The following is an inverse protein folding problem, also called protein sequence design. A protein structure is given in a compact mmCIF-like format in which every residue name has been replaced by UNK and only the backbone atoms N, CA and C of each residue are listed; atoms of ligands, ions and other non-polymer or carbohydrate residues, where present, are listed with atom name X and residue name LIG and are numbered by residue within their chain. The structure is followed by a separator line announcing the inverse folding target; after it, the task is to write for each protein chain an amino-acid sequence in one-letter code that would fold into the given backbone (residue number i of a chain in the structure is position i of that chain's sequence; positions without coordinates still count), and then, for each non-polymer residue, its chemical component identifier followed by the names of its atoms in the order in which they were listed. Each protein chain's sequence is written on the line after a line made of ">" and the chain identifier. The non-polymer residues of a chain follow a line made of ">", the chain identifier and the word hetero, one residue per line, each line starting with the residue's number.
data_IF_001647862921
#
_entry.id   IF_001647862921
#
_cell.length_a   1.000
_cell.length_b   1.000
_cell.length_c   1.000
_cell.angle_alpha   90.00
_cell.angle_beta   90.00
_cell.angle_gamma   90.00
#
_symmetry.space_group_name_H-M   'P 1'
#
loop_
_entity.id
_entity.type
_entity.pdbx_description
1 polymer ?
#
# COMPACT_ATOMS: atom_id res chain seq x y z
N UNK A 1 -3.34 17.17 -25.64
CA UNK A 1 -3.31 16.39 -24.95
C UNK A 1 -3.98 15.50 -23.94
N UNK A 2 -4.45 14.75 -23.11
CA UNK A 2 -4.61 14.64 -21.74
C UNK A 2 -3.82 15.29 -20.55
N UNK A 3 -4.70 15.62 -19.92
CA UNK A 3 -4.23 16.33 -18.63
C UNK A 3 -3.27 15.28 -17.95
N UNK A 4 -2.21 15.22 -17.02
CA UNK A 4 -1.45 14.43 -16.34
C UNK A 4 -2.29 14.64 -15.20
N UNK A 5 -2.98 13.39 -14.49
CA UNK A 5 -4.09 13.59 -13.08
C UNK A 5 -2.90 13.38 -11.67
N UNK A 6 -4.08 14.24 -10.93
CA UNK A 6 -3.48 14.01 -9.32
C UNK A 6 -3.78 13.32 -8.67
N UNK A 7 -3.31 12.11 -7.74
CA UNK A 7 -3.84 11.88 -6.61
C UNK A 7 -3.41 12.57 -5.16
N UNK A 8 -4.04 12.99 -4.73
CA UNK A 8 -3.53 13.20 -3.61
C UNK A 8 -4.01 12.18 -1.99
N UNK A 9 -2.44 12.14 -1.62
CA UNK A 9 -2.61 11.10 -0.61
C UNK A 9 -2.37 11.91 0.89
N UNK A 10 -2.20 13.01 1.24
CA UNK A 10 -2.38 13.96 2.74
C UNK A 10 -3.10 12.97 3.31
N UNK A 11 -4.56 12.53 2.76
CA UNK A 11 -5.45 12.07 4.21
C UNK A 11 -5.45 10.67 4.59
N UNK A 12 -4.79 9.84 3.60
CA UNK A 12 -4.23 8.38 3.76
C UNK A 12 -3.07 8.27 4.45
N UNK A 13 -2.11 7.52 2.77
CA UNK A 13 -1.04 7.54 3.02
C UNK A 13 0.62 8.32 3.49
N UNK A 14 0.30 9.56 3.17
CA UNK A 14 1.24 10.33 3.34
C UNK A 14 1.43 10.56 5.10
N UNK A 15 0.53 10.74 5.39
CA UNK A 15 0.16 10.81 6.98
C UNK A 15 0.55 9.27 7.75
N UNK A 16 0.30 8.56 7.03
CA UNK A 16 0.26 6.48 7.52
C UNK A 16 1.72 6.73 7.46
N UNK A 17 2.98 6.82 5.97
CA UNK A 17 4.00 6.45 6.41
C UNK A 17 4.72 7.68 7.06
N UNK A 18 4.27 9.05 7.59
CA UNK A 18 5.11 9.87 8.69
C UNK A 18 5.11 9.54 9.90
N UNK A 19 3.68 9.71 10.36
CA UNK A 19 2.87 9.34 11.85
C UNK A 19 1.88 8.31 11.77
N UNK A 20 2.34 7.35 11.53
CA UNK A 20 1.52 5.67 11.64
C UNK A 20 -0.58 6.49 11.86
N UNK A 21 -0.85 6.82 10.69
CA UNK A 21 -1.55 7.05 10.76
C UNK A 21 -2.51 7.74 12.18
N UNK A 22 -2.13 8.60 12.10
CA UNK A 22 -2.19 9.37 13.91
C UNK A 22 -3.12 10.84 13.66
N UNK A 23 -3.12 11.51 12.52
CA UNK A 23 -3.57 12.78 11.65
C UNK A 23 -5.01 12.35 12.65
N UNK A 24 -5.87 13.02 12.96
CA UNK A 24 -7.72 13.28 13.29
C UNK A 24 -8.09 13.94 12.60
N UNK A 25 -9.30 13.33 12.51
CA UNK A 25 -10.53 13.79 11.61
C UNK A 25 -10.60 15.44 11.89
N UNK A 26 -10.82 15.46 13.21
CA UNK A 26 -11.18 17.15 12.99
C UNK A 26 -10.07 18.41 12.70
N UNK A 27 -8.57 17.24 12.44
CA UNK A 27 -7.30 18.10 12.56
C UNK A 27 -7.40 18.72 10.80
N UNK A 28 -8.19 17.77 9.84
CA UNK A 28 -8.20 18.41 8.48
C UNK A 28 -9.67 18.60 7.82
N UNK A 29 -10.40 18.21 8.36
CA UNK A 29 -12.25 18.96 8.74
C UNK A 29 -12.11 20.28 7.72
N UNK A 30 -11.64 20.69 8.50
CA UNK A 30 -11.56 22.52 7.74
C UNK A 30 -11.16 22.57 6.37
N UNK A 31 -10.27 21.87 5.93
CA UNK A 31 -9.62 22.20 4.70
C UNK A 31 -10.26 21.22 3.55
N UNK A 32 -11.26 20.25 3.74
CA UNK A 32 -11.68 19.57 2.42
C UNK A 32 -12.81 19.72 1.56
N UNK A 33 -13.31 21.29 1.69
CA UNK A 33 -14.79 21.81 0.56
C UNK A 33 -13.23 22.74 0.00
N UNK A 34 -11.79 22.80 0.20
CA UNK A 34 -10.64 23.35 -0.64
C UNK A 34 -10.75 22.56 -1.57
N UNK A 35 -9.80 21.44 -0.60
CA UNK A 35 -9.65 20.40 -1.65
C UNK A 35 -10.32 19.58 -2.45
N UNK A 36 -11.63 19.97 -2.55
CA UNK A 36 -12.26 19.07 -3.36
C UNK A 36 -12.49 20.12 -4.42
N UNK A 37 -12.24 21.39 -4.44
CA UNK A 37 -11.91 22.44 -5.99
C UNK A 37 -10.85 22.42 -6.32
N UNK A 38 -9.98 21.67 -5.84
CA UNK A 38 -8.67 22.26 -6.65
C UNK A 38 -8.17 21.19 -7.93
N UNK A 39 -9.36 20.52 -8.23
CA UNK A 39 -9.37 19.64 -9.67
C UNK A 39 -8.66 18.15 -9.36
N UNK A 40 -7.83 17.74 -8.59
CA UNK A 40 -7.43 15.96 -7.83
C UNK A 40 -8.60 15.19 -9.02
N UNK A 41 -7.30 14.48 -9.32
CA UNK A 41 -8.03 13.40 -10.08
C UNK A 41 -8.31 12.49 -9.02
N UNK A 42 -8.15 12.29 -8.23
CA UNK A 42 -8.76 11.78 -6.48
C UNK A 42 -7.79 12.01 -5.18
N UNK A 43 -8.65 11.79 -4.37
CA UNK A 43 -8.14 11.72 -3.04
C UNK A 43 -8.16 10.53 -2.48
N UNK A 44 -6.66 10.14 -2.36
CA UNK A 44 -6.69 8.82 -1.37
C UNK A 44 -7.07 9.00 0.20
N UNK A 45 -8.01 8.22 1.05
CA UNK A 45 -8.32 8.99 2.21
C UNK A 45 -8.75 8.32 2.90
N UNK A 46 -8.89 6.66 2.65
CA UNK A 46 -9.58 5.51 3.62
C UNK A 46 -8.67 4.25 3.32
N UNK A 47 -8.76 3.60 3.67
CA UNK A 47 -8.12 2.31 4.06
C UNK A 47 -7.82 1.29 5.48
N UNK A 48 -7.50 -0.25 5.34
CA UNK A 48 -6.83 -0.48 6.78
C UNK A 48 -6.55 -0.13 7.90
N UNK A 49 -5.05 0.58 6.96
CA UNK A 49 -4.41 1.40 8.56
C UNK A 49 -5.74 2.54 9.26
N UNK A 50 -5.96 3.51 8.26
CA UNK A 50 -6.90 4.49 8.82
C UNK A 50 -8.31 3.64 9.75
N UNK A 51 -8.73 2.45 9.12
CA UNK A 51 -9.98 2.04 10.02
C UNK A 51 -9.55 1.35 11.47
N UNK A 52 -8.07 0.89 11.43
CA UNK A 52 -7.53 0.15 12.41
C UNK A 52 -7.24 1.27 13.93
N UNK A 53 -6.37 2.30 12.70
CA UNK A 53 -6.24 3.66 13.64
C UNK A 53 -7.10 4.32 14.26
N UNK A 54 -8.39 4.80 13.56
CA UNK A 54 -9.66 5.40 13.92
C UNK A 54 -10.25 4.63 15.60
N UNK A 55 -9.85 3.38 15.21
CA UNK A 55 -10.97 2.61 16.06
C UNK A 55 -9.50 2.19 17.50
N UNK A 56 -8.16 2.07 17.56
CA UNK A 56 -7.17 1.61 18.21
C UNK A 56 -6.65 3.03 18.97
N UNK A 57 -6.45 4.36 18.33
CA UNK A 57 -5.90 5.41 18.70
C UNK A 57 -6.29 6.28 18.86
N UNK A 58 -7.54 6.73 17.86
CA UNK A 58 -8.03 7.73 17.47
C UNK A 58 -9.59 8.21 18.48
N UNK A 59 -10.25 6.82 19.01
CA UNK A 59 -11.01 7.06 19.20
C UNK A 59 -12.27 7.33 18.31
N UNK A 60 -12.28 7.20 17.30
CA UNK A 60 -12.88 7.66 16.39
C UNK A 60 -13.72 6.40 15.42
N UNK A 61 -15.43 6.68 14.75
CA UNK A 61 -15.72 6.03 13.63
C UNK A 61 -14.99 6.01 12.79
N UNK A 62 -14.17 5.07 11.67
CA UNK A 62 -13.84 5.22 10.61
C UNK A 62 -15.31 4.85 9.41
N UNK A 63 -16.11 4.49 9.59
CA UNK A 63 -17.27 4.76 8.80
C UNK A 63 -17.34 6.42 8.75
N UNK A 64 -17.59 6.90 9.98
CA UNK A 64 -17.76 8.58 10.03
C UNK A 64 -17.16 9.19 9.65
N UNK A 65 -15.58 9.06 9.50
CA UNK A 65 -14.99 10.00 8.98
C UNK A 65 -14.87 9.88 7.45
N UNK A 66 -15.22 9.14 7.17
CA UNK A 66 -15.69 8.66 5.47
C UNK A 66 -16.87 9.35 5.14
N UNK A 67 -17.86 9.22 5.64
CA UNK A 67 -18.43 9.88 5.30
C UNK A 67 -18.94 11.37 5.92
N UNK A 68 -18.11 11.78 6.43
CA UNK A 68 -17.63 13.24 6.34
C UNK A 68 -17.15 13.71 5.11
N UNK A 69 -15.78 13.28 5.10
CA UNK A 69 -15.11 13.45 4.42
C UNK A 69 -15.82 13.26 2.79
N UNK A 70 -16.86 12.31 2.47
CA UNK A 70 -17.86 12.21 1.29
C UNK A 70 -18.83 13.80 0.83
N UNK A 71 -18.92 13.89 2.40
CA UNK A 71 -19.90 14.93 2.13
C UNK A 71 -19.15 16.50 2.25
N UNK A 72 -17.98 16.70 2.59
CA UNK A 72 -17.17 17.63 2.35
C UNK A 72 -16.75 18.12 0.71
N UNK A 73 -16.51 16.74 0.49
CA UNK A 73 -16.04 16.34 -1.04
C UNK A 73 -17.17 16.19 -2.07
N UNK A 74 -17.79 16.43 -2.34
CA UNK A 74 -18.77 15.62 -3.26
C UNK A 74 -18.16 15.65 -5.08
N UNK A 75 -17.62 16.23 -5.37
CA UNK A 75 -17.23 16.76 -6.79
C UNK A 75 -15.81 15.79 -7.05
N UNK A 76 -15.11 15.56 -6.37
CA UNK A 76 -13.75 14.82 -5.76
C UNK A 76 -14.16 13.39 -5.53
N UNK A 77 -13.29 12.25 -6.80
CA UNK A 77 -13.34 11.02 -6.08
C UNK A 77 -12.35 10.82 -5.54
N UNK A 78 -13.07 9.79 -4.02
CA UNK A 78 -12.54 9.61 -3.12
C UNK A 78 -12.23 7.70 -3.20
N UNK A 79 -10.52 7.85 -3.14
CA UNK A 79 -10.17 6.46 -3.17
C UNK A 79 -9.65 6.17 -1.59
N UNK A 80 -9.77 4.00 -1.42
CA UNK A 80 -9.27 3.77 -0.61
C UNK A 80 -8.19 3.07 -0.98
N UNK A 81 -6.86 2.30 -0.24
CA UNK A 81 -6.54 0.74 -0.74
C UNK A 81 -7.01 -0.16 -0.11
N UNK A 82 -6.93 -1.15 -0.68
CA UNK A 82 -7.62 -2.68 -0.41
C UNK A 82 -6.63 -3.86 -0.47
N UNK A 83 -6.50 -4.28 0.62
CA UNK A 83 -5.56 -5.58 0.63
C UNK A 83 -6.15 -6.57 -0.32
N UNK A 84 -6.73 -6.69 -1.21
CA UNK A 84 -7.40 -8.23 -1.67
C UNK A 84 -7.85 -8.46 -0.97
N UNK A 85 -8.06 -9.99 -0.64
CA UNK A 85 -8.52 -10.91 0.36
C UNK A 85 -7.99 -10.91 1.67
N UNK A 86 -7.39 -9.90 1.79
CA UNK A 86 -7.28 -9.80 3.09
C UNK A 86 -7.46 -8.15 3.75
N UNK A 87 -8.63 -7.65 2.64
CA UNK A 87 -9.37 -6.60 3.54
C UNK A 87 -8.68 -5.39 4.72
N UNK A 88 -8.98 -5.21 5.54
CA UNK A 88 -8.26 -4.26 5.97
C UNK A 88 -7.32 -5.00 7.00
N UNK A 89 -7.56 -6.45 7.19
CA UNK A 89 -6.62 -7.10 8.16
C UNK A 89 -5.06 -8.15 7.67
N UNK A 90 -4.96 -9.21 8.55
CA UNK A 90 -3.37 -9.85 7.79
C UNK A 90 -3.64 -11.22 7.67
N UNK A 91 -5.13 -11.52 7.60
CA UNK A 91 -5.42 -13.09 6.70
C UNK A 91 -6.17 -12.35 6.00
N UNK A 92 -6.59 -14.12 5.26
CA UNK A 92 -7.96 -14.12 4.17
C UNK A 92 -8.98 -13.93 4.80
N UNK A 93 -10.12 -13.24 4.56
CA UNK A 93 -11.59 -13.53 5.06
C UNK A 93 -12.00 -14.22 4.19
N UNK A 94 -13.33 -14.62 4.04
CA UNK A 94 -13.70 -15.30 3.34
C UNK A 94 -14.85 -14.30 2.51
N UNK A 95 -15.24 -15.12 1.33
CA UNK A 95 -15.69 -14.22 -0.04
C UNK A 95 -17.11 -13.61 0.17
N UNK A 96 -17.88 -13.65 0.72
CA UNK A 96 -19.16 -13.17 1.56
C UNK A 96 -18.58 -11.91 1.97
N UNK A 97 -17.42 -12.00 2.58
CA UNK A 97 -17.94 -10.97 4.24
C UNK A 97 -16.63 -9.64 3.06
N UNK A 98 -15.55 -9.87 2.32
CA UNK A 98 -15.27 -9.31 1.07
C UNK A 98 -16.40 -8.65 0.14
N UNK A 99 -17.16 -9.29 -0.44
CA UNK A 99 -17.98 -8.68 -1.07
C UNK A 99 -19.33 -7.18 -0.17
N UNK A 100 -19.32 -8.02 0.73
CA UNK A 100 -20.09 -7.38 1.76
C UNK A 100 -19.19 -5.86 1.96
N UNK A 101 -18.32 -5.78 2.50
CA UNK A 101 -17.20 -4.80 2.94
C UNK A 101 -17.26 -3.77 1.80
N UNK A 102 -16.95 -4.54 0.58
CA UNK A 102 -16.49 -3.61 -0.64
C UNK A 102 -17.92 -2.78 -0.82
N UNK A 103 -19.06 -3.74 -0.97
CA UNK A 103 -20.42 -3.08 -1.03
C UNK A 103 -20.88 -1.86 0.15
N UNK A 104 -20.37 -1.67 0.87
CA UNK A 104 -20.37 -0.86 2.34
C UNK A 104 -19.39 0.38 1.96
N UNK A 105 -18.12 0.02 1.40
CA UNK A 105 -16.97 1.03 1.41
C UNK A 105 -17.90 2.11 0.17
N UNK A 106 -18.61 1.51 -1.39
CA UNK A 106 -18.91 1.96 -1.75
C UNK A 106 -19.89 2.86 -1.52
N UNK A 107 -21.19 2.36 -0.61
CA UNK A 107 -21.95 2.67 -0.31
C UNK A 107 -21.92 4.13 0.43
N UNK A 108 -20.94 4.57 1.46
CA UNK A 108 -20.40 4.76 1.75
C UNK A 108 -19.69 6.53 1.39
N UNK A 109 -19.29 6.28 -0.14
CA UNK A 109 -18.67 7.29 -1.00
C UNK A 109 -17.38 6.97 -1.19
N UNK A 110 -16.97 5.73 -1.57
CA UNK A 110 -15.48 4.88 -2.32
C UNK A 110 -15.51 5.03 -3.34
N UNK A 111 -15.08 6.12 -4.38
CA UNK A 111 -15.37 5.99 -5.84
C UNK A 111 -14.59 4.95 -6.45
N UNK A 112 -12.87 4.87 -5.87
CA UNK A 112 -12.16 3.97 -6.52
C UNK A 112 -11.50 3.15 -5.46
N UNK A 113 -11.52 2.06 -5.69
CA UNK A 113 -10.58 0.81 -5.02
C UNK A 113 -9.57 0.87 -5.96
N UNK A 114 -8.34 0.88 -4.83
CA UNK A 114 -7.14 0.35 -5.28
C UNK A 114 -6.89 -0.31 -4.61
N UNK A 115 -7.10 -2.31 -5.15
CA UNK A 115 -6.77 -3.34 -4.99
C UNK A 115 -5.12 -4.11 -5.15
N UNK A 116 -4.65 -4.38 -4.03
CA UNK A 116 -3.72 -4.94 -4.46
C UNK A 116 -3.38 -6.62 -3.60
N UNK A 117 -2.47 -7.07 -4.22
CA UNK A 117 -2.37 -8.51 -3.26
C UNK A 117 -0.53 -8.34 -3.14
N UNK A 118 0.05 -8.77 -1.66
CA UNK A 118 1.42 -8.81 -1.33
C UNK A 118 2.44 -9.97 -2.02
N UNK A 119 1.48 -10.46 -2.85
CA UNK A 119 2.30 -11.73 -3.64
C UNK A 119 1.96 -11.33 -4.96
N UNK A 120 1.50 -10.85 -5.33
CA UNK A 120 1.21 -10.69 -7.07
C UNK A 120 -0.16 -11.39 -7.61
N UNK A 121 -0.69 -12.08 -6.63
CA UNK A 121 -1.71 -13.19 -7.12
C UNK A 121 -2.72 -12.98 -7.13
N UNK A 122 -2.99 -12.55 -8.55
CA UNK A 122 -4.30 -12.40 -8.96
C UNK A 122 -5.70 -12.95 -9.03
N UNK A 123 -5.28 -14.24 -8.29
CA UNK A 123 -6.84 -14.66 -7.64
C UNK A 123 -6.90 -14.70 -6.60
N UNK A 124 -6.32 -13.77 -5.59
CA UNK A 124 -6.65 -13.02 -4.10
C UNK A 124 -7.40 -11.74 -4.93
N UNK A 125 -7.38 -11.27 -5.76
CA UNK A 125 -8.13 -10.17 -6.18
C UNK A 125 -9.40 -9.96 -6.79
N UNK A 126 -9.60 -11.55 -6.80
CA UNK A 126 -10.88 -11.61 -8.20
C UNK A 126 -12.35 -11.07 -7.15
N UNK A 127 -12.13 -11.62 -5.85
CA UNK A 127 -13.88 -11.27 -5.43
C UNK A 127 -13.99 -9.84 -5.50
N UNK A 128 -12.64 -8.87 -4.86
CA UNK A 128 -12.92 -7.47 -4.59
C UNK A 128 -13.25 -7.14 -5.96
N UNK A 129 -12.30 -7.52 -6.98
CA UNK A 129 -12.62 -6.92 -8.41
C UNK A 129 -13.95 -6.92 -8.88
N UNK A 130 -14.70 -8.36 -8.37
CA UNK A 130 -16.19 -8.37 -8.78
C UNK A 130 -17.18 -7.80 -7.98
N UNK A 131 -16.66 -7.70 -6.96
CA UNK A 131 -17.04 -6.87 -5.68
C UNK A 131 -17.85 -5.22 -6.29
N UNK A 132 -16.34 -4.84 -6.58
CA UNK A 132 -16.47 -3.36 -6.94
C UNK A 132 -17.15 -3.29 -7.84
N UNK A 133 -17.02 -4.05 -9.32
CA UNK A 133 -17.58 -3.76 -10.61
C UNK A 133 -19.26 -4.19 -10.19
N UNK A 134 -19.84 -4.89 -9.33
CA UNK A 134 -21.09 -5.14 -9.03
C UNK A 134 -21.85 -4.02 -8.66
N UNK A 135 -20.55 -3.14 -7.51
CA UNK A 135 -21.19 -2.02 -6.79
C UNK A 135 -21.30 -0.84 -7.78
N UNK A 136 -20.91 -1.17 -8.69
CA UNK A 136 -20.68 0.58 -9.96
C UNK A 136 -19.20 1.20 -9.31
N UNK A 137 -17.88 0.08 -8.22
CA UNK A 137 -16.43 1.28 -8.11
C UNK A 137 -15.70 0.96 -9.12
N UNK A 138 -15.01 2.00 -9.35
CA UNK A 138 -13.86 1.88 -9.97
C UNK A 138 -12.99 1.06 -9.36
N UNK A 139 -12.37 0.08 -10.20
CA UNK A 139 -11.47 -0.87 -10.05
C UNK A 139 -9.67 -0.30 -10.47
N UNK A 140 -9.12 -0.23 -9.76
CA UNK A 140 -7.71 0.05 -9.58
C UNK A 140 -6.86 -0.95 -9.05
N UNK A 141 -6.40 -2.10 -10.01
CA UNK A 141 -5.87 -3.18 -9.59
C UNK A 141 -4.24 -2.58 -9.24
N UNK A 142 -3.79 -2.87 -8.18
CA UNK A 142 -1.98 -2.43 -8.40
C UNK A 142 -1.22 -3.63 -8.27
N UNK A 143 -0.09 -3.28 -9.28
CA UNK A 143 1.10 -4.00 -8.96
C UNK A 143 1.83 -3.43 -7.88
N UNK A 144 2.02 -4.46 -7.05
CA UNK A 144 2.77 -4.74 -5.91
C UNK A 144 4.60 -4.65 -6.46
N UNK A 145 5.31 -3.33 -6.95
CA UNK A 145 6.11 -3.32 -7.62
C UNK A 145 7.60 -3.82 -6.29
N UNK A 146 8.35 -4.57 -6.73
CA UNK A 146 9.42 -4.80 -5.61
C UNK A 146 10.92 -5.16 -6.81
N UNK A 147 12.10 -5.58 -6.71
CA UNK A 147 13.05 -6.03 -7.44
C UNK A 147 13.47 -6.98 -7.01
N UNK A 148 14.12 -8.10 -7.86
CA UNK A 148 14.93 -9.22 -8.01
C UNK A 148 15.40 -9.99 -9.01
N UNK A 149 15.80 -11.23 -9.22
CA UNK A 149 15.82 -11.66 -10.47
C UNK A 149 14.54 -12.64 -10.92
N UNK A 150 13.50 -12.02 -10.81
CA UNK A 150 12.41 -12.64 -11.53
C UNK A 150 11.08 -11.48 -11.88
N UNK A 151 11.58 -10.14 -11.32
CA UNK A 151 10.99 -9.01 -11.35
C UNK A 151 11.91 -8.35 -12.54
N UNK A 152 11.34 -8.52 -13.90
CA UNK A 152 11.95 -8.08 -14.96
C UNK A 152 10.86 -7.46 -15.54
N UNK A 153 10.73 -6.80 -17.03
CA UNK A 153 9.61 -6.23 -17.29
C UNK A 153 8.58 -6.97 -17.82
N UNK A 154 9.11 -7.78 -18.68
CA UNK A 154 8.28 -9.18 -19.19
C UNK A 154 7.22 -9.66 -17.76
N UNK A 155 7.64 -9.78 -16.63
CA UNK A 155 6.86 -10.31 -15.67
C UNK A 155 5.48 -9.65 -15.12
N UNK A 156 6.35 -8.12 -15.03
CA UNK A 156 5.16 -7.14 -15.07
C UNK A 156 4.31 -6.70 -16.41
N UNK A 157 4.39 -6.46 -17.13
CA UNK A 157 4.07 -6.84 -18.39
C UNK A 157 2.94 -8.12 -18.23
N UNK A 158 3.30 -9.52 -17.65
CA UNK A 158 2.15 -10.48 -18.10
C UNK A 158 1.37 -10.49 -16.70
N UNK A 159 1.98 -9.53 -15.07
CA UNK A 159 0.76 -9.56 -14.48
C UNK A 159 -0.54 -8.20 -14.66
N UNK A 160 0.30 -7.20 -15.32
CA UNK A 160 -0.59 -6.24 -15.76
C UNK A 160 -1.78 -6.45 -17.10
N UNK A 161 -1.47 -7.32 -17.43
CA UNK A 161 -2.10 -8.39 -18.41
C UNK A 161 -3.01 -9.19 -17.91
N UNK A 162 -2.83 -9.64 -16.93
CA UNK A 162 -3.55 -10.62 -16.19
C UNK A 162 -4.77 -9.63 -15.07
N UNK A 163 -4.34 -8.95 -14.61
CA UNK A 163 -5.31 -7.65 -13.91
C UNK A 163 -6.34 -7.07 -15.01
N UNK A 164 -5.69 -6.66 -15.70
CA UNK A 164 -6.66 -6.16 -17.07
C UNK A 164 -7.57 -6.79 -17.66
N UNK A 165 -7.24 -8.23 -17.96
CA UNK A 165 -7.94 -9.25 -17.79
C UNK A 165 -9.06 -9.92 -16.80
N UNK A 166 -8.43 -9.57 -15.66
CA UNK A 166 -9.83 -9.67 -14.58
C UNK A 166 -10.46 -8.74 -14.49
N UNK A 167 -10.44 -7.35 -14.75
CA UNK A 167 -11.66 -6.41 -15.09
C UNK A 167 -11.00 -5.09 -14.07
N UNK A 168 -9.54 -4.83 -14.31
CA UNK A 168 -9.11 -3.63 -13.89
C UNK A 168 -9.61 -2.73 -14.88
N UNK A 169 -10.31 -1.41 -14.49
CA UNK A 169 -10.36 -0.37 -15.18
C UNK A 169 -9.11 0.81 -15.17
N UNK A 170 -8.34 0.48 -14.22
CA UNK A 170 -7.02 1.07 -13.97
C UNK A 170 -6.51 0.24 -13.63
N UNK A 171 -4.50 0.40 -13.60
CA UNK A 171 -3.44 -0.22 -13.30
C UNK A 171 -2.75 0.79 -12.78
N UNK A 172 -2.31 0.49 -10.94
CA UNK A 172 -1.14 1.28 -10.32
C UNK A 172 0.07 0.49 -10.02
N UNK A 173 1.34 1.33 -11.11
CA UNK A 173 2.83 0.57 -10.52
C UNK A 173 2.73 1.25 -8.79
N UNK A 174 2.63 0.44 -7.95
CA UNK A 174 3.10 0.76 -6.42
C UNK A 174 4.47 0.23 -5.60
N UNK A 175 4.86 1.14 -6.01
CA UNK A 175 6.29 1.42 -5.14
C UNK A 175 6.20 1.55 -3.70
N UNK A 176 6.16 0.93 -2.92
CA UNK A 176 5.90 0.93 -1.24
C UNK A 176 7.29 1.56 -0.79
N UNK A 177 8.31 0.69 -1.45
CA UNK A 177 9.75 1.15 -0.79
C UNK A 177 10.69 2.13 -1.44
N UNK A 178 10.28 2.76 -2.95
CA UNK A 178 10.72 3.69 -3.20
C UNK A 178 11.86 3.01 -4.07
N UNK A 179 11.50 1.77 -4.80
CA UNK A 179 13.17 1.07 -5.48
C UNK A 179 12.83 1.35 -6.66
N UNK A 180 12.26 1.86 -7.46
CA UNK A 180 12.23 2.32 -8.80
C UNK A 180 12.99 3.68 -9.13
N UNK A 181 13.81 3.21 -10.19
CA UNK A 181 14.73 4.19 -10.96
C UNK A 181 14.07 5.06 -11.57
N UNK A 182 14.43 6.32 -12.16
CA UNK A 182 13.82 6.83 -13.21
C UNK A 182 13.85 6.42 -14.73
N UNK A 183 14.73 6.25 -15.28
CA UNK A 183 15.00 5.60 -15.99
C UNK A 183 14.30 4.01 -16.52
N UNK A 184 14.39 3.27 -15.48
CA UNK A 184 13.76 2.02 -15.34
C UNK A 184 12.11 2.30 -15.39
N UNK A 185 12.05 2.81 -14.55
CA UNK A 185 10.17 3.42 -14.88
C UNK A 185 10.05 3.49 -16.06
N UNK A 186 10.59 4.45 -16.88
CA UNK A 186 10.86 5.10 -18.43
C UNK A 186 10.57 3.58 -19.18
N UNK A 187 11.40 3.00 -19.11
CA UNK A 187 11.50 1.46 -20.38
C UNK A 187 10.13 0.84 -19.58
N UNK A 188 9.70 0.36 -18.25
CA UNK A 188 8.59 -0.38 -17.41
C UNK A 188 7.46 0.14 -17.92
N UNK A 189 6.79 1.57 -17.62
CA UNK A 189 6.30 2.59 -18.54
C UNK A 189 5.80 2.51 -19.59
N UNK A 190 6.50 2.45 -20.71
CA UNK A 190 6.62 2.17 -22.47
C UNK A 190 6.00 0.88 -22.34
N UNK A 191 6.84 -0.34 -21.96
CA UNK A 191 6.36 -1.39 -21.66
C UNK A 191 4.88 -2.11 -21.63
N UNK A 192 4.67 -1.04 -20.48
CA UNK A 192 3.28 -1.44 -19.80
C UNK A 192 1.78 -0.47 -21.13
N UNK A 193 2.67 0.36 -21.50
CA UNK A 193 1.50 0.66 -22.37
C UNK A 193 1.42 0.03 -23.44
N UNK A 194 2.29 -0.52 -24.08
CA UNK A 194 2.47 -1.00 -25.36
C UNK A 194 1.33 -2.81 -25.00
N UNK A 195 1.13 -2.88 -23.79
CA UNK A 195 0.60 -3.89 -23.07
C UNK A 195 -0.84 -3.97 -22.66
N UNK A 196 -1.06 -3.06 -22.09
CA UNK A 196 -2.49 -2.79 -21.59
C UNK A 196 -3.06 -1.75 -22.28
N UNK A 197 -4.60 -1.77 -22.40
CA UNK A 197 -5.46 -0.15 -22.40
C UNK A 197 -6.04 0.37 -21.84
N UNK A 198 -5.82 0.24 -20.77
CA UNK A 198 -6.34 0.57 -19.20
C UNK A 198 -5.57 1.60 -18.94
N UNK A 199 -6.13 2.97 -18.52
CA UNK A 199 -4.69 4.19 -17.89
C UNK A 199 -3.94 3.04 -16.62
N UNK A 200 -2.77 3.86 -16.88
CA UNK A 200 -1.99 3.83 -15.62
C UNK A 200 -1.39 4.83 -14.37
N UNK A 201 -1.03 3.99 -13.22
CA UNK A 201 -1.21 5.02 -12.39
C UNK A 201 0.37 5.13 -11.82
N UNK A 202 1.07 6.01 -11.43
CA UNK A 202 2.34 5.58 -10.62
C UNK A 202 2.27 6.00 -9.05
N UNK A 203 2.65 5.53 -8.38
CA UNK A 203 2.68 5.49 -6.89
C UNK A 203 3.64 5.30 -6.51
N UNK A 204 4.92 6.04 -5.90
CA UNK A 204 6.73 5.68 -5.36
C UNK A 204 6.05 6.75 -4.29
N UNK A 205 7.01 5.52 -3.05
CA UNK A 205 7.52 7.00 -2.22
C UNK A 205 8.98 7.14 -2.08
N UNK A 206 9.39 8.35 -1.39
CA UNK A 206 10.28 9.28 -1.36
C UNK A 206 11.55 8.85 -1.02
N UNK A 207 11.46 7.49 0.28
CA UNK A 207 12.36 6.58 0.65
C UNK A 207 14.21 6.90 0.06
N UNK A 208 14.05 6.37 -0.93
CA UNK A 208 14.99 6.60 -1.55
C UNK A 208 16.01 7.88 -2.40
N UNK A 209 15.07 8.52 -2.23
CA UNK A 209 15.11 10.47 -2.77
C UNK A 209 14.65 10.45 -4.34
N UNK A 210 14.38 9.41 -5.08
CA UNK A 210 14.70 9.05 -6.58
C UNK A 210 12.72 9.68 -7.01
N UNK A 211 11.86 9.38 -6.12
CA UNK A 211 10.38 9.59 -6.80
C UNK A 211 10.00 10.55 -7.61
N UNK A 212 10.22 11.99 -7.34
CA UNK A 212 10.20 12.72 -7.97
C UNK A 212 10.91 13.15 -9.38
N UNK A 213 11.87 12.13 -9.68
CA UNK A 213 12.35 11.95 -11.12
C UNK A 213 12.21 10.70 -11.44
N UNK A 214 11.26 9.84 -10.52
CA UNK A 214 10.79 8.59 -10.94
C UNK A 214 9.44 8.99 -11.40
N UNK A 215 8.76 9.98 -11.30
CA UNK A 215 7.53 10.26 -11.45
C UNK A 215 7.14 10.79 -13.11
N UNK A 216 8.67 12.14 -12.98
CA UNK A 216 8.96 12.66 -14.08
C UNK A 216 9.09 11.83 -15.30
N UNK A 217 9.80 11.09 -15.10
CA UNK A 217 10.08 9.80 -16.25
C UNK A 217 9.12 8.63 -16.51
N UNK A 218 8.13 8.36 -15.35
CA UNK A 218 7.04 7.80 -15.75
C UNK A 218 5.85 8.51 -16.80
N UNK A 219 6.01 9.99 -16.33
CA UNK A 219 5.18 10.80 -17.13
C UNK A 219 5.07 11.21 -18.51
N UNK A 220 6.80 11.10 -18.82
CA UNK A 220 7.48 11.13 -20.26
C UNK A 220 7.26 9.94 -21.08
N UNK A 221 6.72 8.96 -20.29
CA UNK A 221 6.70 7.27 -20.80
C UNK A 221 5.18 7.27 -20.93
N UNK A 222 4.42 8.26 -20.26
CA UNK A 222 3.10 7.91 -20.84
C UNK A 222 2.30 7.25 -20.01
N UNK A 223 2.71 7.80 -18.30
CA UNK A 223 1.86 7.53 -17.34
C UNK A 223 0.35 8.53 -17.02
N UNK A 224 -0.71 8.56 -17.03
CA UNK A 224 -1.63 8.86 -17.29
C UNK A 224 -2.45 9.99 -15.65
N UNK A 225 -1.79 9.37 -14.58
CA UNK A 225 -1.79 9.69 -13.39
C UNK A 225 -1.01 9.50 -12.29
N UNK A 226 -0.80 10.36 -11.30
CA UNK A 226 0.84 10.49 -10.23
C UNK A 226 0.08 10.23 -9.09
N UNK A 227 1.02 9.91 -7.94
CA UNK A 227 0.31 10.26 -6.77
C UNK A 227 1.25 11.09 -5.82
N UNK A 228 1.06 11.97 -5.33
CA UNK A 228 1.50 13.12 -4.53
C UNK A 228 1.20 13.58 -3.27
N UNK A 229 1.80 14.67 -2.46
CA UNK A 229 1.37 14.34 -1.31
C UNK A 229 1.99 16.27 -0.91
N UNK A 230 0.81 16.85 -0.51
CA UNK A 230 1.05 18.33 -0.06
C UNK A 230 2.04 18.23 0.58
N UNK A 231 3.09 19.37 0.26
CA UNK A 231 4.69 19.58 1.32
C UNK A 231 4.73 19.36 2.83
N UNK A 232 3.71 19.43 2.69
CA UNK A 232 3.72 19.47 4.86
C UNK A 232 4.39 18.29 5.12
N UNK A 233 3.40 17.36 4.57
CA UNK A 233 3.36 15.49 4.73
C UNK A 233 4.18 15.11 3.82
N UNK A 234 4.94 15.72 2.67
CA UNK A 234 5.72 15.03 1.38
C UNK A 234 6.97 14.62 1.61
N UNK A 235 7.60 14.13 0.95
CA UNK A 235 8.72 13.69 1.10
C UNK A 235 9.18 12.65 2.18
N UNK A 236 10.60 12.47 2.50
CA UNK A 236 11.24 11.31 3.28
C UNK A 236 10.64 9.96 2.80
N UNK A 237 9.57 9.25 4.26
CA UNK A 237 8.95 7.76 3.69
C UNK A 237 7.39 8.46 2.54
N UNK A 238 6.98 9.31 2.76
CA UNK A 238 5.94 9.88 2.16
C UNK A 238 5.89 9.58 0.52
N UNK A 239 5.38 10.95 0.08
CA UNK A 239 5.41 11.06 -1.44
C UNK A 239 6.08 12.30 -2.07
N UNK A 240 6.09 12.46 -3.55
CA UNK A 240 6.44 13.64 -4.48
C UNK A 240 5.46 15.11 -4.07
N UNK A 241 6.54 15.76 -3.09
CA UNK A 241 5.78 17.06 -3.05
C UNK A 241 4.55 17.44 -3.80
N UNK A 242 3.10 17.78 -3.87
CA UNK A 242 1.96 18.06 -4.69
C UNK A 242 2.13 19.14 -5.88
N UNK A 243 2.73 20.28 -5.26
CA UNK A 243 3.36 21.63 -5.26
C UNK A 243 4.06 21.65 -6.56
N UNK A 244 5.49 20.89 -5.82
CA UNK A 244 6.84 21.18 -6.94
C UNK A 244 6.59 20.11 -7.85
N UNK A 245 5.45 19.16 -8.18
CA UNK A 245 5.36 18.30 -9.48
C UNK A 245 4.31 18.85 -9.95
N UNK A 246 3.34 19.87 -9.69
CA UNK A 246 2.52 20.89 -10.37
C UNK A 246 3.55 21.89 -11.03
N UNK A 247 4.24 22.60 -10.36
CA UNK A 247 5.44 23.48 -11.11
C UNK A 247 6.06 23.01 -12.14
N UNK A 248 7.02 21.86 -11.88
CA UNK A 248 6.99 21.33 -12.79
C UNK A 248 6.54 20.46 -13.81
N UNK A 249 5.61 20.59 -14.04
CA UNK A 249 4.99 20.48 -15.20
C UNK A 249 4.23 21.70 -15.59
N UNK A 250 4.16 22.55 -15.09
CA UNK A 250 3.19 23.38 -15.46
C UNK A 250 3.47 24.45 -17.13
N UNK A 251 2.72 24.47 -17.96
CA UNK A 251 3.56 25.15 -19.39
C UNK A 251 4.04 24.53 -20.07
N UNK A 252 3.97 22.82 -19.78
CA UNK A 252 4.63 22.23 -20.67
C UNK A 252 3.16 21.04 -21.42
N UNK A 253 3.51 20.14 -21.89
CA UNK A 253 2.38 19.07 -22.64
C UNK A 253 1.87 18.20 -21.28
N UNK A 254 2.64 18.15 -20.36
CA UNK A 254 2.11 17.51 -19.33
C UNK A 254 1.66 18.31 -18.03
N UNK A 255 1.76 19.63 -18.62
CA UNK A 255 0.55 20.48 -17.87
C UNK A 255 -1.12 19.72 -16.74
N UNK A 256 -1.01 19.68 -15.52
CA UNK A 256 -1.68 19.02 -14.83
C UNK A 256 -3.26 20.39 -14.64
N UNK A 257 -2.89 20.86 -15.40
CA UNK A 257 -4.38 22.21 -15.14
C UNK A 257 -4.29 22.74 -13.25
N UNK A 258 -3.93 22.62 -12.43
CA UNK A 258 -3.39 22.68 -10.89
C UNK A 258 -3.60 24.18 -11.12
N UNK A 259 -4.10 24.57 -10.33
CA UNK A 259 -3.51 26.04 -9.45
C UNK A 259 -2.97 25.96 -8.58
N UNK A 260 -1.41 26.19 -8.50
CA UNK A 260 -0.58 26.52 -7.75
C UNK A 260 -0.57 27.36 -6.59
N UNK A 261 -1.42 28.46 -7.04
CA UNK A 261 -1.74 29.13 -5.67
C UNK A 261 -2.59 28.90 -5.27
N UNK A 262 -3.95 27.68 -5.22
CA UNK A 262 -4.61 27.51 -4.53
C UNK A 262 -4.22 26.23 -3.74
N UNK A 263 -3.13 25.24 -4.57
CA UNK A 263 -2.61 24.26 -3.55
C UNK A 263 -1.34 25.26 -2.58
N UNK A 264 -1.29 26.04 -3.06
CA UNK A 264 -0.42 27.01 -1.60
C UNK A 264 -1.21 27.13 -0.48
N UNK A 265 -2.43 27.44 -0.43
CA UNK A 265 -3.38 27.48 0.26
C UNK A 265 -3.88 26.13 1.22
N UNK A 266 -3.76 25.50 0.30
CA UNK A 266 -3.85 23.72 1.45
C UNK A 266 -2.35 23.84 1.87
N UNK A 267 -1.64 23.83 1.62
CA UNK A 267 0.00 23.50 2.23
C UNK A 267 -0.20 24.65 3.46
N UNK A 268 -0.04 25.68 3.30
CA UNK A 268 -0.74 26.60 4.25
C UNK A 268 -1.49 26.25 5.64
N UNK A 269 -2.77 25.34 4.81
CA UNK A 269 -3.62 24.40 6.39
C UNK A 269 -2.78 23.22 7.37
N UNK A 270 -1.62 22.90 6.45
CA UNK A 270 -0.83 21.63 6.69
C UNK A 270 0.16 22.58 7.83
N UNK A 271 0.47 23.48 7.53
CA UNK A 271 1.97 23.97 8.18
C UNK A 271 2.36 23.86 9.34
N UNK A 272 0.86 23.94 10.02
CA UNK A 272 0.76 24.21 11.87
C UNK A 272 1.02 22.99 12.13
N UNK A 273 0.37 22.12 11.28
CA UNK A 273 -0.04 20.65 11.94
C UNK A 273 1.41 19.83 11.77
N UNK A 274 2.24 19.88 10.57
CA UNK A 274 3.46 19.47 10.75
C UNK A 274 3.88 19.69 11.91
N UNK A 275 4.36 21.57 12.18
CA UNK A 275 5.03 21.75 13.55
C UNK A 275 4.47 21.54 14.75
N UNK A 276 3.47 21.41 14.63
CA UNK A 276 2.86 20.17 15.71
C UNK A 276 3.50 18.74 16.17
N UNK A 277 3.39 18.24 14.99
CA UNK A 277 3.34 16.65 14.86
C UNK A 277 5.42 16.90 15.17
N UNK A 278 6.07 17.64 14.96
CA UNK A 278 7.39 17.75 15.14
C UNK A 278 7.71 18.08 16.51
N UNK A 279 7.10 19.09 17.00
CA UNK A 279 7.10 19.44 18.50
C UNK A 279 6.42 18.44 19.54
N UNK A 280 5.51 17.35 19.12
CA UNK A 280 5.04 16.29 20.04
C UNK A 280 5.77 15.18 19.83
N UNK A 281 6.80 15.52 18.62
CA UNK A 281 7.47 13.78 18.53
C UNK A 281 6.82 12.62 18.12
N UNK A 282 5.24 13.14 17.46
CA UNK A 282 4.87 12.22 16.51
C UNK A 282 5.48 11.85 15.10
N UNK A 283 5.82 13.39 14.71
CA UNK A 283 6.41 13.23 13.41
C UNK A 283 7.95 13.22 13.48
N UNK A 284 8.60 11.85 14.04
CA UNK A 284 9.81 11.45 13.48
C UNK A 284 10.87 12.09 12.28
N UNK A 285 11.32 13.33 12.82
CA UNK A 285 12.90 14.16 11.93
C UNK A 285 13.55 12.83 11.19
N UNK A 286 13.74 11.91 11.50
CA UNK A 286 14.46 10.33 11.32
C UNK A 286 13.17 10.08 9.52
N UNK A 287 12.08 9.79 9.49
CA UNK A 287 11.07 9.59 8.45
C UNK A 287 11.53 11.07 6.91
N UNK A 288 12.03 11.93 7.50
CA UNK A 288 11.98 12.96 6.40
C UNK A 288 13.74 13.06 5.45
N UNK A 289 14.53 12.04 6.40
CA UNK A 289 15.35 12.23 5.23
C UNK A 289 15.47 11.36 3.86
N UNK A 290 16.42 10.85 3.34
CA UNK A 290 16.27 10.28 2.17
C UNK A 290 17.25 9.26 2.60
N UNK A 291 17.03 7.39 2.32
CA UNK A 291 17.92 6.71 2.51
C UNK A 291 17.69 5.46 1.12
N UNK A 292 19.10 5.66 0.76
CA UNK A 292 19.47 5.08 -0.49
C UNK A 292 20.03 3.77 -0.28
N UNK A 293 20.30 3.24 0.82
CA UNK A 293 20.24 2.20 1.05
C UNK A 293 19.51 0.74 0.83
N UNK A 294 17.97 1.72 1.07
CA UNK A 294 16.84 0.99 0.64
C UNK A 294 17.14 0.19 -0.74
N UNK A 295 17.75 0.83 -1.94
CA UNK A 295 18.20 0.23 -3.06
C UNK A 295 18.73 -1.36 -2.56
N UNK A 296 19.27 -1.17 -2.06
CA UNK A 296 20.69 -2.33 -1.62
C UNK A 296 19.78 -3.85 -0.80
N UNK A 297 19.29 -2.91 0.30
CA UNK A 297 18.19 -4.07 1.39
C UNK A 297 17.13 -4.53 0.86
N UNK A 298 16.18 -3.55 -0.17
CA UNK A 298 14.78 -3.28 -0.58
C UNK A 298 13.92 -3.45 0.75
N UNK A 299 14.32 -3.13 1.95
CA UNK A 299 13.59 -3.12 2.95
C UNK A 299 12.66 -1.79 3.52
N UNK A 300 11.15 -1.47 3.29
CA UNK A 300 10.30 -0.66 3.25
C UNK A 300 11.03 0.44 4.89
N UNK A 301 10.58 1.56 4.73
CA UNK A 301 10.68 2.47 5.90
C UNK A 301 10.21 1.90 7.13
N UNK A 302 8.85 1.17 6.70
CA UNK A 302 7.93 0.63 7.95
C UNK A 302 8.60 -0.96 8.56
N UNK A 303 9.21 -1.39 7.60
CA UNK A 303 9.89 -2.81 7.82
C UNK A 303 11.44 -2.05 8.93
N UNK A 304 11.78 -1.10 8.32
CA UNK A 304 12.90 -1.30 8.94
C UNK A 304 12.51 -0.78 10.37
N UNK A 305 11.90 0.26 10.91
CA UNK A 305 11.11 0.49 11.76
C UNK A 305 10.61 -0.37 13.19
N UNK A 306 10.25 -1.41 12.59
CA UNK A 306 9.80 -2.80 13.05
C UNK A 306 11.23 -3.87 13.11
N UNK A 307 11.65 -3.73 12.55
CA UNK A 307 13.36 -4.86 12.48
C UNK A 307 14.10 -3.74 13.75
N UNK A 308 14.00 -2.91 13.47
CA UNK A 308 14.79 -2.10 15.05
C UNK A 308 14.22 -2.25 16.19
N UNK A 309 12.64 -2.44 16.50
CA UNK A 309 11.93 -2.64 17.69
C UNK A 309 12.29 -3.45 18.17
N UNK A 310 12.11 -5.13 17.51
CA UNK A 310 11.78 -6.11 17.65
C UNK A 310 13.75 -6.24 18.41
N UNK A 311 14.40 -5.69 17.42
CA UNK A 311 15.95 -6.31 17.97
C UNK A 311 15.97 -5.30 19.21
N UNK A 312 15.99 -4.18 19.19
CA UNK A 312 15.55 -3.35 20.66
C UNK A 312 15.06 -4.26 22.20
N UNK A 313 13.82 -5.02 21.80
CA UNK A 313 13.04 -5.50 22.51
C UNK A 313 13.87 -7.31 22.88
N UNK A 314 14.80 -7.40 22.19
CA UNK A 314 15.75 -8.45 22.46
C UNK A 314 16.73 -8.00 22.94
N UNK A 315 17.13 -7.08 22.94
CA UNK A 315 18.54 -6.33 23.34
C UNK A 315 19.68 -6.80 22.43
N UNK A 316 19.24 -6.82 21.52
CA UNK A 316 20.19 -6.98 20.34
C UNK A 316 20.32 -6.08 18.72
N UNK A 317 20.08 -4.49 19.50
CA UNK A 317 20.16 -3.37 18.32
C UNK A 317 21.22 -3.52 17.74
N UNK A 318 22.64 -4.14 18.13
CA UNK A 318 24.14 -4.41 17.63
C UNK A 318 23.81 -5.01 16.12
N UNK A 319 22.70 -6.10 15.95
CA UNK A 319 22.64 -7.46 14.94
C UNK A 319 21.82 -6.42 13.89
N UNK A 320 21.24 -5.36 14.28
CA UNK A 320 20.38 -4.46 12.63
C UNK A 320 21.06 -4.81 11.00
N UNK A 321 23.00 -4.74 11.14
CA UNK A 321 23.30 -5.38 9.58
C UNK A 321 23.29 -6.28 9.30
N UNK A 322 23.42 -7.30 10.53
CA UNK A 322 23.18 -8.75 9.87
C UNK A 322 21.71 -8.87 9.88
N UNK A 323 21.11 -8.51 10.52
CA UNK A 323 18.96 -8.99 9.98
C UNK A 323 18.93 -8.20 8.70
N UNK A 324 19.76 -6.77 8.46
CA UNK A 324 19.14 -6.08 7.37
C UNK A 324 20.12 -7.56 5.56
N UNK A 325 21.16 -7.89 6.28
CA UNK A 325 21.67 -9.17 5.09
C UNK A 325 21.07 -10.41 5.02
N UNK A 326 20.26 -10.86 5.98
CA UNK A 326 19.91 -12.09 6.33
C UNK A 326 18.33 -11.94 5.41
N UNK A 327 17.57 -10.35 5.52
CA UNK A 327 16.08 -10.36 4.89
C UNK A 327 16.15 -10.64 3.19
N UNK A 328 17.28 -10.35 1.96
CA UNK A 328 17.52 -10.77 0.68
C UNK A 328 17.44 -12.51 0.52
N UNK A 329 18.06 -13.04 1.85
CA UNK A 329 17.53 -14.51 1.72
C UNK A 329 16.71 -15.22 2.12
N UNK A 330 16.33 -14.40 3.76
CA UNK A 330 14.61 -15.09 3.92
C UNK A 330 13.67 -15.15 2.72
N UNK A 331 13.87 -13.89 1.86
CA UNK A 331 12.98 -13.41 0.60
C UNK A 331 13.00 -14.67 -0.33
N UNK A 332 14.61 -14.75 -0.67
CA UNK A 332 15.33 -16.18 -1.67
C UNK A 332 14.48 -17.45 -1.36
N UNK A 333 14.07 -17.96 -0.04
CA UNK A 333 14.14 -19.00 0.18
C UNK A 333 12.47 -18.87 0.20
N UNK A 334 11.70 -17.93 0.37
CA UNK A 334 10.78 -17.97 0.12
C UNK A 334 9.94 -17.64 -0.79
N UNK A 335 10.58 -17.79 -1.99
CA UNK A 335 10.04 -17.81 -3.62
C UNK A 335 9.84 -15.81 -3.82
N UNK A 336 10.71 -15.52 -3.33
CA UNK A 336 10.72 -13.98 -3.63
C UNK A 336 9.69 -12.50 -3.41
N UNK A 337 8.75 -12.98 -2.34
CA UNK A 337 7.54 -12.77 -2.25
C UNK A 337 8.13 -10.89 -2.51
N UNK A 338 7.22 -9.67 -2.62
CA UNK A 338 7.41 -8.59 -2.74
C UNK A 338 7.18 -7.98 -0.83
N UNK A 339 8.06 -7.21 -0.63
CA UNK A 339 8.00 -6.75 0.92
C UNK A 339 7.44 -5.66 1.09
N UNK A 340 5.84 -5.90 1.07
CA UNK A 340 4.38 -5.24 1.64
C UNK A 340 4.24 -5.79 2.98
N UNK A 341 3.04 -5.43 3.06
CA UNK A 341 2.32 -6.04 4.09
C UNK A 341 1.25 -6.81 3.75
N UNK A 342 1.46 -8.20 4.56
CA UNK A 342 2.31 -8.56 5.51
C UNK A 342 3.35 -9.49 4.93
N UNK A 343 3.68 -9.25 4.11
CA UNK A 343 4.87 -9.98 3.63
C UNK A 343 6.24 -9.40 4.10
N UNK A 344 6.12 -8.22 4.18
CA UNK A 344 7.24 -7.13 4.57
C UNK A 344 7.53 -7.56 6.33
N UNK A 345 7.14 -7.99 7.01
CA UNK A 345 6.38 -8.12 8.42
C UNK A 345 7.02 -9.77 8.31
N UNK A 346 5.88 -10.60 7.84
CA UNK A 346 6.68 -12.09 7.98
C UNK A 346 7.94 -12.13 7.63
N UNK A 347 8.92 -11.97 6.58
CA UNK A 347 10.03 -11.73 6.06
C UNK A 347 11.28 -11.50 7.07
N UNK A 348 10.49 -10.52 7.94
CA UNK A 348 11.87 -9.73 8.50
C UNK A 348 11.64 -10.46 10.08
N UNK A 349 10.40 -10.24 10.59
CA UNK A 349 9.89 -11.18 12.35
C UNK A 349 11.32 -12.88 12.15
N UNK A 350 10.81 -13.35 10.73
CA UNK A 350 11.76 -14.36 10.53
C UNK A 350 13.35 -14.30 10.41
N UNK A 351 13.55 -12.97 9.36
CA UNK A 351 15.35 -12.86 9.73
C UNK A 351 15.82 -12.61 10.71
N UNK A 352 14.88 -11.57 11.61
CA UNK A 352 15.35 -11.75 13.10
C UNK A 352 16.01 -12.79 14.05
N UNK A 353 14.73 -14.03 13.55
CA UNK A 353 14.76 -14.90 14.70
C UNK A 353 16.03 -15.72 13.77
N UNK A 354 15.72 -15.75 12.66
CA UNK A 354 17.18 -16.75 12.09
C UNK A 354 18.44 -15.84 12.65
N UNK A 355 18.76 -14.60 12.98
CA UNK A 355 20.13 -13.78 13.16
C UNK A 355 20.53 -14.09 14.82
N UNK A 356 19.32 -13.71 15.40
CA UNK A 356 19.20 -13.80 16.99
C UNK A 356 19.80 -15.14 17.25
N UNK A 357 18.95 -16.21 17.24
CA UNK A 357 19.03 -17.36 17.22
C UNK A 357 20.38 -18.51 16.75
N UNK A 358 20.87 -17.50 16.15
CA UNK A 358 22.85 -17.87 15.71
C UNK A 358 22.53 -19.26 14.38
N UNK A 359 21.37 -19.97 14.51
CA UNK A 359 21.20 -20.20 13.52
C UNK A 359 20.32 -20.50 12.40
N UNK A 360 19.69 -20.34 11.07
CA UNK A 360 18.55 -20.43 10.42
C UNK A 360 17.77 -21.28 10.43
N UNK A 361 16.45 -21.37 10.78
CA UNK A 361 15.01 -21.65 10.98
C UNK A 361 15.06 -22.30 11.99
N UNK A 362 15.92 -22.01 12.90
CA UNK A 362 15.90 -23.20 14.51
C UNK A 362 14.11 -23.00 14.72
N UNK A 363 13.77 -21.70 14.52
CA UNK A 363 12.78 -21.46 15.32
C UNK A 363 11.86 -20.70 14.03
N UNK A 364 11.02 -21.51 13.24
CA UNK A 364 10.15 -21.08 12.16
C UNK A 364 8.69 -20.39 13.02
N UNK A 365 8.23 -19.00 12.09
CA UNK A 365 6.92 -18.68 12.84
C UNK A 365 5.69 -19.32 12.29
N UNK A 366 4.57 -18.92 12.88
CA UNK A 366 3.63 -19.70 12.04
C UNK A 366 3.15 -19.14 11.01
N UNK A 367 2.73 -17.82 10.75
CA UNK A 367 3.04 -16.96 9.48
C UNK A 367 3.91 -17.05 8.22
N UNK A 368 5.08 -17.35 8.83
CA UNK A 368 6.18 -17.31 8.23
C UNK A 368 5.94 -19.09 7.33
N UNK A 369 5.81 -20.35 7.98
CA UNK A 369 5.08 -21.48 7.32
C UNK A 369 4.25 -21.51 6.64
N UNK A 370 3.21 -20.56 7.31
CA UNK A 370 1.48 -20.53 6.66
C UNK A 370 1.97 -20.00 5.13
N UNK A 371 2.91 -19.16 4.82
CA UNK A 371 3.30 -18.45 3.35
C UNK A 371 3.88 -19.64 2.78
N UNK A 372 4.66 -20.14 3.30
CA UNK A 372 5.66 -21.05 2.65
C UNK A 372 4.77 -22.53 2.15
N UNK A 373 3.81 -22.55 2.66
CA UNK A 373 2.96 -23.69 2.69
C UNK A 373 2.05 -23.22 1.56
N UNK A 374 1.45 -21.89 0.85
CA UNK A 374 1.16 -21.09 0.32
C UNK A 374 -1.12 -21.11 0.83
N UNK A 375 -0.34 -20.43 2.24
CA UNK A 375 -2.11 -19.92 2.62
C UNK A 375 -2.02 -18.54 2.75
N UNK A 376 -0.93 -17.63 2.18
CA UNK A 376 -1.11 -16.38 1.58
C UNK A 376 -1.31 -16.72 0.18
N UNK A 377 -1.25 -17.61 -0.45
CA UNK A 377 -1.57 -17.49 -2.19
C UNK A 377 -0.17 -18.09 -3.02
N UNK A 378 -0.31 -18.03 -4.18
CA UNK A 378 1.11 -18.43 -5.28
C UNK A 378 1.97 -17.00 -4.67
N UNK A 379 3.70 -17.64 -4.58
CA UNK A 379 4.73 -16.98 -4.52
C UNK A 379 5.29 -16.44 -5.73
N UNK A 380 5.96 -15.44 -6.16
CA UNK A 380 6.90 -15.01 -7.62
C UNK A 380 7.02 -16.09 -8.25
N UNK A 381 8.05 -16.71 -7.19
CA UNK A 381 8.58 -17.91 -7.85
C UNK A 381 8.27 -19.27 -7.11
N UNK A 382 8.55 -20.30 -7.68
CA UNK A 382 8.67 -21.56 -6.88
C UNK A 382 9.39 -21.55 -5.59
N UNK A 383 8.87 -22.34 -4.33
CA UNK A 383 10.07 -22.10 -3.56
C UNK A 383 10.54 -23.75 -4.17
N UNK A 384 12.10 -24.28 -3.66
CA UNK A 384 12.91 -24.97 -3.44
C UNK A 384 12.04 -26.16 -2.43
N UNK A 385 11.59 -27.50 -3.39
CA UNK A 385 10.52 -28.53 -2.62
C UNK A 385 11.36 -29.17 -1.18
N UNK A 386 12.81 -28.96 -1.06
CA UNK A 386 13.44 -29.58 -0.12
C UNK A 386 13.54 -28.88 0.72
N UNK A 387 13.39 -27.29 0.78
CA UNK A 387 13.08 -25.72 1.75
C UNK A 387 11.49 -25.95 2.64
N UNK A 388 10.60 -26.46 1.54
CA UNK A 388 9.37 -26.40 1.81
C UNK A 388 9.18 -27.49 2.84
N UNK A 389 9.82 -28.74 2.29
CA UNK A 389 9.22 -29.80 2.86
C UNK A 389 10.20 -29.38 4.38
N UNK A 390 11.50 -28.93 4.58
CA UNK A 390 11.94 -28.78 5.91
C UNK A 390 11.69 -27.25 6.70
N UNK A 391 10.91 -26.72 6.30
CA UNK A 391 9.67 -26.01 6.93
C UNK A 391 8.28 -25.88 7.50
N UNK A 392 7.61 -26.93 6.16
CA UNK A 392 6.35 -27.05 6.25
C UNK A 392 6.10 -28.46 7.03
N UNK A 393 7.35 -29.35 6.81
CA UNK A 393 7.26 -30.90 7.36
C UNK A 393 6.03 -31.44 6.88
N UNK A 394 5.00 -32.09 7.43
CA UNK A 394 3.63 -33.03 6.99
C UNK A 394 2.26 -32.04 6.73
N UNK A 395 2.63 -30.84 6.74
CA UNK A 395 1.73 -29.80 6.53
C UNK A 395 1.29 -29.86 4.83
N UNK A 396 -0.23 -29.91 5.20
CA UNK A 396 -0.79 -30.01 3.73
C UNK A 396 -0.15 -28.42 2.87
N UNK A 397 0.33 -28.93 1.57
CA UNK A 397 0.52 -27.74 0.84
C UNK A 397 -0.62 -27.35 0.01
N UNK A 398 -0.86 -26.15 0.09
CA UNK A 398 -2.35 -25.75 -0.64
C UNK A 398 -1.46 -25.23 -1.99
N UNK A 399 -2.58 -25.44 -3.42
CA UNK A 399 -1.51 -24.76 -4.53
C UNK A 399 -3.62 -24.11 -5.07
N UNK A 400 -4.35 -24.09 -4.68
CA UNK A 400 -5.61 -23.69 -4.86
C UNK A 400 -5.60 -22.19 -4.35
N UNK A 401 -6.19 -21.22 -4.61
CA UNK A 401 -6.40 -19.72 -4.22
C UNK A 401 -6.78 -20.29 -2.75
N UNK A 402 -6.54 -19.12 -1.22
CA UNK A 402 -6.43 -19.81 -0.26
C UNK A 402 -8.05 -19.83 0.11
N UNK A 403 -8.83 -18.33 -0.31
CA UNK A 403 -10.00 -18.37 0.12
C UNK A 403 -11.06 -19.04 -0.03
N UNK A 404 -10.67 -20.41 -0.98
CA UNK A 404 -11.79 -21.53 -1.39
C UNK A 404 -11.86 -22.57 -0.28
N UNK A 405 -11.29 -22.03 0.76
CA UNK A 405 -10.68 -23.08 1.76
C UNK A 405 -12.03 -22.69 2.96
N UNK A 406 -12.36 -21.31 2.96
CA UNK A 406 -12.68 -20.57 3.93
C UNK A 406 -14.39 -20.76 3.94
N UNK A 407 -15.33 -21.17 5.16
CA UNK A 407 -16.49 -21.00 4.96
C UNK A 407 -16.99 -19.35 5.10
N UNK A 408 -17.99 -19.13 4.75
CA UNK A 408 -18.85 -17.81 5.00
C UNK A 408 -18.59 -17.64 6.40
N UNK A 409 -18.85 -16.23 6.24
CA UNK A 409 -17.56 -15.86 7.51
C UNK A 409 -18.93 -14.87 8.27
N UNK A 410 -20.11 -13.83 7.08
CA UNK A 410 -20.77 -12.90 7.23
C UNK A 410 -21.79 -13.04 8.54
N UNK A 411 -22.54 -14.43 8.41
CA UNK A 411 -23.29 -14.90 9.20
C UNK A 411 -22.66 -15.01 10.54
N UNK A 412 -21.54 -15.61 10.74
CA UNK A 412 -21.00 -15.91 11.36
C UNK A 412 -21.08 -14.45 12.70
N UNK A 413 -20.34 -13.54 11.70
CA UNK A 413 -19.97 -12.02 12.46
C UNK A 413 -21.32 -11.52 13.10
N UNK A 414 -22.55 -11.61 12.16
CA UNK A 414 -23.63 -10.97 12.81
C UNK A 414 -24.11 -11.40 14.19
N UNK A 415 -24.29 -13.20 14.08
CA UNK A 415 -24.76 -13.40 15.16
C UNK A 415 -23.53 -13.51 16.72
N UNK A 416 -22.18 -13.00 16.40
CA UNK A 416 -21.02 -12.68 17.20
C UNK A 416 -21.74 -11.84 18.06
N UNK A 417 -22.09 -10.17 17.09
CA UNK A 417 -22.32 -9.18 17.21
C UNK A 417 -23.72 -8.93 18.09
N UNK A 418 -24.74 -10.21 17.57
CA UNK A 418 -25.67 -9.54 18.21
C UNK A 418 -25.87 -10.47 19.58
N UNK A 419 -25.13 -11.53 20.02
CA UNK A 419 -24.88 -12.17 21.15
C UNK A 419 -23.97 -11.63 22.22
N UNK A 420 -23.47 -10.26 21.44
CA UNK A 420 -22.36 -9.44 22.44
C UNK A 420 -23.47 -8.31 23.21
N UNK A 421 -23.93 -7.67 22.44
CA UNK A 421 -25.03 -6.81 22.41
C UNK A 421 -26.09 -7.73 23.77
N UNK A 422 -26.68 -8.77 23.11
CA UNK A 422 -27.71 -9.03 24.18
C UNK A 422 -27.52 -9.52 25.92
N UNK A 423 -26.04 -9.49 25.45
CA UNK A 423 -24.97 -10.03 27.51
C UNK A 423 -24.99 -8.49 27.86
N UNK A 424 -24.89 -7.50 27.10
CA UNK A 424 -24.57 -6.09 27.66
C UNK A 424 -25.80 -5.69 28.46
N UNK A 425 -27.34 -6.22 27.69
CA UNK A 425 -28.78 -5.78 28.15
C UNK A 425 -28.89 -6.17 29.67
#
# INVERSE_FOLDING_TARGET
>A
MAKIGVTETVLRDAHQSLIATRMRTDEFEGILEKMDKIGYHSLECWGGATFDSCLRFLDEDPWERLRLIRRKCPNTKLQMLFRGQNMLGYRHYADDLVDYFVKKSIDNGIDILRIFDALNDVRNLETAINAAKKYGGHVQAAISYTTGPVFDIEYYCHYAKQLEDAGADSICIKDMAGLLTPYGTYDLVKALKETVKVPIQLHSHYTSGLASMVHLKGIEAGVDVIDTAISPLAMGTSHPATESMVAALQGTEYDTGLDLKALTEIRDFFNPLREKYLADGLLNPKVLGVDANTLLYQVPGGMLSNLISQLKQAGKEDKLDEVLAEVPRVRKDSGYPPLVTPTSQIVGTQSVFNVILGERYKMVTKEFKDMVAGYYGKTPCDIDPDFRKKICGDEKIIDCRPADLLKPELDTFRNEIAEYYEQEE
#
